data_IF_788882790439
#
_entry.id   IF_788882790439
#
_cell.length_a   1.000
_cell.length_b   1.000
_cell.length_c   1.000
_cell.angle_alpha   90.00
_cell.angle_beta   90.00
_cell.angle_gamma   90.00
#
_symmetry.space_group_name_H-M   'P 1'
#
loop_
_entity.id
_entity.type
_entity.pdbx_description
1 polymer ?
#
# COMPACT_ATOMS: atom_id res chain seq x y z
N UNK A 1 6.68 -7.54 3.67
CA UNK A 1 7.81 -8.53 3.77
C UNK A 1 8.47 -9.09 5.01
N UNK A 2 8.51 -9.80 5.70
CA UNK A 2 9.04 -10.19 6.73
C UNK A 2 10.17 -9.45 7.55
N UNK A 3 10.67 -9.24 8.40
CA UNK A 3 11.26 -8.14 8.95
C UNK A 3 12.72 -8.86 9.23
N UNK A 4 12.84 -10.96 8.86
CA UNK A 4 14.01 -11.04 9.10
C UNK A 4 14.80 -11.40 7.53
N UNK A 5 13.33 -11.27 6.54
CA UNK A 5 13.65 -11.38 5.09
C UNK A 5 14.29 -9.49 4.89
N UNK A 6 13.68 -8.65 5.25
CA UNK A 6 13.96 -7.77 4.81
C UNK A 6 15.97 -7.40 5.30
N UNK A 7 15.93 -7.79 6.53
CA UNK A 7 17.41 -8.31 6.94
C UNK A 7 18.24 -8.44 6.16
N UNK A 8 18.15 -9.53 5.59
CA UNK A 8 19.21 -10.69 4.45
C UNK A 8 18.88 -9.89 3.84
N UNK A 9 17.97 -9.18 3.03
CA UNK A 9 18.37 -8.13 1.98
C UNK A 9 18.40 -7.36 1.59
N UNK A 10 18.79 -6.57 3.27
CA UNK A 10 19.68 -5.67 3.30
C UNK A 10 21.12 -5.60 3.43
N UNK A 11 21.39 -7.10 4.40
CA UNK A 11 22.64 -7.72 4.42
C UNK A 11 23.18 -7.65 3.30
N UNK A 12 22.84 -8.41 2.35
CA UNK A 12 23.00 -9.41 0.68
C UNK A 12 23.53 -7.52 -0.39
N UNK A 13 22.29 -6.58 -0.15
CA UNK A 13 22.42 -5.47 -0.56
C UNK A 13 24.22 -4.28 -0.35
N UNK A 14 24.38 -4.77 1.06
CA UNK A 14 25.30 -4.24 1.50
C UNK A 14 26.69 -4.67 1.24
N UNK A 15 26.68 -5.58 1.11
CA UNK A 15 27.48 -6.74 0.58
C UNK A 15 28.04 -6.41 -0.98
N UNK A 16 27.26 -5.96 -1.59
CA UNK A 16 27.11 -5.52 -3.38
C UNK A 16 27.45 -3.96 -3.05
N UNK A 17 27.72 -3.43 -2.20
CA UNK A 17 28.26 -1.51 -2.09
C UNK A 17 26.33 -1.70 -3.00
N UNK A 18 25.47 -2.14 -3.08
CA UNK A 18 24.16 -1.24 -3.73
C UNK A 18 23.89 -0.79 -2.40
N UNK A 19 22.93 0.40 -2.64
CA UNK A 19 21.76 1.14 -2.19
C UNK A 19 20.57 0.52 -1.65
N UNK A 20 20.18 1.12 -0.28
CA UNK A 20 19.62 0.44 0.22
C UNK A 20 18.41 1.42 0.45
N UNK A 21 17.14 1.39 -0.03
CA UNK A 21 16.31 2.61 -0.57
C UNK A 21 14.82 1.69 0.06
N UNK A 22 14.22 2.03 1.28
CA UNK A 22 13.02 1.56 1.44
C UNK A 22 12.14 2.35 1.82
N UNK A 23 10.75 1.81 0.97
CA UNK A 23 9.72 2.84 0.72
C UNK A 23 8.73 2.38 2.05
N UNK A 24 8.52 2.78 3.34
CA UNK A 24 7.70 2.88 4.54
C UNK A 24 6.48 3.44 4.18
N UNK A 25 5.81 4.00 3.39
CA UNK A 25 4.35 5.03 3.09
C UNK A 25 3.70 3.91 4.00
N UNK A 26 3.73 2.94 4.06
CA UNK A 26 2.34 1.94 4.91
C UNK A 26 2.91 1.38 5.68
N UNK A 27 4.16 1.47 6.35
CA UNK A 27 4.18 0.81 7.29
C UNK A 27 3.28 0.77 8.84
N UNK A 28 2.77 2.21 8.83
CA UNK A 28 1.98 2.23 10.21
C UNK A 28 0.39 1.92 9.58
N UNK A 29 0.42 1.19 8.50
CA UNK A 29 -1.44 1.02 7.86
C UNK A 29 -0.99 -1.03 8.46
N UNK A 30 0.42 -1.34 8.75
CA UNK A 30 0.89 -2.86 8.43
C UNK A 30 0.09 -3.26 9.94
N UNK A 31 -0.33 -4.56 10.05
CA UNK A 31 -0.86 -5.42 11.09
C UNK A 31 0.35 -5.66 11.98
N UNK A 32 0.02 -5.62 13.21
CA UNK A 32 0.51 -5.76 14.57
C UNK A 32 1.50 -7.14 14.64
N UNK A 33 2.43 -6.99 14.84
CA UNK A 33 3.71 -8.22 15.29
C UNK A 33 2.47 -9.38 16.17
N UNK A 34 2.62 -10.30 16.22
CA UNK A 34 1.60 -11.38 16.92
C UNK A 34 2.18 -11.01 18.48
N UNK A 35 3.25 -10.34 18.80
CA UNK A 35 3.02 -9.67 20.39
C UNK A 35 2.87 -8.36 20.92
N UNK A 36 1.80 -8.02 19.60
CA UNK A 36 1.23 -6.70 19.58
C UNK A 36 1.80 -5.46 19.34
N UNK A 37 3.13 -5.42 19.34
CA UNK A 37 4.35 -4.85 19.13
C UNK A 37 3.96 -4.21 17.29
N UNK A 38 4.19 -2.96 17.52
CA UNK A 38 4.42 -2.25 15.76
C UNK A 38 5.61 -3.17 14.87
N UNK A 39 5.46 -3.18 13.97
CA UNK A 39 5.87 -3.67 12.70
C UNK A 39 7.79 -2.72 12.67
N UNK A 40 8.66 -3.44 12.67
CA UNK A 40 9.84 -2.33 12.13
C UNK A 40 10.61 -1.80 11.48
N UNK A 41 10.48 -0.49 11.49
CA UNK A 41 11.55 -0.14 10.64
C UNK A 41 12.48 -0.91 10.08
N UNK A 42 13.03 -0.28 8.57
CA UNK A 42 14.51 -1.31 8.26
C UNK A 42 15.45 -0.77 9.09
N UNK A 43 15.45 0.63 9.60
CA UNK A 43 16.18 1.44 10.68
C UNK A 43 16.98 0.59 11.70
N UNK A 44 15.56 -0.20 12.33
CA UNK A 44 16.02 -1.46 13.07
C UNK A 44 17.27 -2.59 12.87
N UNK A 45 17.64 -2.88 12.03
CA UNK A 45 18.17 -3.78 10.88
C UNK A 45 19.72 -3.05 10.44
N UNK A 46 19.25 -2.30 9.93
CA UNK A 46 20.56 -1.43 9.03
C UNK A 46 19.86 0.05 9.02
N UNK A 47 20.93 0.84 10.01
CA UNK A 47 20.60 2.29 10.31
C UNK A 47 20.93 3.15 9.03
N UNK A 48 22.32 2.65 8.00
CA UNK A 48 22.22 3.66 6.85
C UNK A 48 21.76 3.38 5.51
N UNK A 49 20.61 2.51 6.02
CA UNK A 49 19.09 2.73 4.86
C UNK A 49 18.40 4.08 4.52
N UNK A 50 18.14 4.24 3.71
CA UNK A 50 17.58 5.37 2.70
C UNK A 50 15.89 4.92 3.31
N UNK A 51 15.24 5.60 4.23
CA UNK A 51 13.76 5.18 4.47
C UNK A 51 12.95 6.71 3.82
N UNK A 52 12.05 6.21 2.89
CA UNK A 52 11.41 6.85 2.26
C UNK A 52 9.69 6.93 3.10
N UNK A 53 8.99 7.58 3.59
CA UNK A 53 7.88 7.89 4.03
C UNK A 53 6.84 8.91 3.79
N UNK A 54 5.64 8.69 4.12
CA UNK A 54 4.91 9.53 3.49
C UNK A 54 3.25 10.10 4.62
N UNK A 55 3.19 11.75 5.22
CA UNK A 55 1.75 11.89 5.64
C UNK A 55 0.64 11.38 5.18
N UNK A 56 0.99 11.34 3.74
CA UNK A 56 -0.11 11.02 2.73
C UNK A 56 -1.76 9.13 3.11
N UNK A 57 -0.59 8.59 3.98
CA UNK A 57 -1.68 7.33 3.76
C UNK A 57 -1.91 6.94 5.51
N UNK A 58 -1.31 6.57 6.12
CA UNK A 58 -1.86 6.91 7.80
C UNK A 58 -2.11 7.52 8.48
N UNK A 59 -1.65 8.95 8.41
CA UNK A 59 -2.38 10.06 8.74
C UNK A 59 -3.19 10.49 8.00
N UNK A 60 -3.49 10.38 6.54
CA UNK A 60 -5.11 11.00 5.55
C UNK A 60 -4.60 12.03 5.20
N UNK A 61 -3.69 12.67 5.24
CA UNK A 61 -2.78 13.88 4.34
C UNK A 61 -2.61 13.73 2.95
N UNK A 62 -3.03 13.39 2.18
CA UNK A 62 -3.01 12.79 1.11
C UNK A 62 -2.80 13.91 -0.07
N UNK A 63 -4.12 14.83 0.27
CA UNK A 63 -3.80 15.85 -0.61
C UNK A 63 -2.61 17.16 -0.55
N UNK A 64 -2.24 17.52 1.51
CA UNK A 64 -0.86 18.11 1.65
C UNK A 64 0.13 18.06 1.27
N UNK A 65 0.43 17.19 0.20
CA UNK A 65 2.03 16.77 -0.41
C UNK A 65 2.83 17.17 0.44
N UNK A 66 3.11 16.03 1.51
CA UNK A 66 4.12 16.17 2.74
C UNK A 66 4.58 14.64 3.00
N UNK A 67 5.84 14.38 2.41
CA UNK A 67 6.70 13.25 3.20
C UNK A 67 8.11 13.89 3.97
N UNK A 68 8.86 12.53 3.98
CA UNK A 68 9.86 12.69 4.94
C UNK A 68 10.68 11.38 4.61
N UNK A 69 12.42 11.66 4.76
CA UNK A 69 13.12 11.12 4.10
C UNK A 69 14.72 10.56 5.30
N UNK A 70 14.49 9.57 6.10
CA UNK A 70 15.50 9.58 6.57
C UNK A 70 17.02 8.83 5.95
N UNK A 71 17.97 9.35 6.06
CA UNK A 71 19.01 9.33 5.07
C UNK A 71 20.43 9.25 6.13
N UNK A 72 21.14 8.45 5.58
CA UNK A 72 22.55 8.37 6.66
C UNK A 72 22.87 9.53 6.66
N UNK A 73 24.00 9.97 7.67
CA UNK A 73 24.87 11.25 7.97
C UNK A 73 25.71 11.60 6.56
N UNK A 74 26.15 10.62 6.16
CA UNK A 74 26.94 10.94 4.89
C UNK A 74 26.43 11.27 3.79
N UNK A 75 24.94 11.35 3.45
CA UNK A 75 24.23 11.65 2.58
C UNK A 75 23.69 13.41 2.71
N UNK A 76 23.55 13.78 4.11
CA UNK A 76 22.76 14.43 4.76
C UNK A 76 22.63 15.80 3.22
N UNK A 77 24.22 16.64 3.51
CA UNK A 77 24.66 17.61 2.89
C UNK A 77 23.97 17.52 1.06
N UNK A 78 24.27 16.05 0.51
CA UNK A 78 24.16 15.74 -0.73
C UNK A 78 22.31 15.78 -1.22
N UNK A 79 21.92 15.47 0.05
CA UNK A 79 19.90 15.49 -0.05
C UNK A 79 19.68 17.21 0.39
N UNK A 80 20.30 17.67 0.91
CA UNK A 80 19.84 19.04 0.89
C UNK A 80 20.01 20.14 -0.51
N UNK A 81 20.93 19.67 -0.61
CA UNK A 81 21.14 20.37 -2.18
C UNK A 81 20.14 20.23 -2.96
N UNK A 82 20.28 18.77 -3.35
CA UNK A 82 19.06 18.05 -4.02
C UNK A 82 17.59 18.49 -4.30
N UNK A 83 17.10 18.86 -2.50
CA UNK A 83 16.23 18.83 -2.26
C UNK A 83 15.82 20.57 -2.34
N UNK A 84 16.82 21.45 -2.20
CA UNK A 84 17.07 22.49 -2.43
C UNK A 84 16.86 23.30 -3.77
N UNK A 85 17.65 22.87 -4.60
CA UNK A 85 17.49 22.81 -6.11
C UNK A 85 16.39 22.07 -6.85
N UNK A 86 15.91 21.04 -6.38
CA UNK A 86 14.35 20.25 -7.15
C UNK A 86 13.50 21.23 -6.78
N UNK A 87 13.39 21.76 -5.61
CA UNK A 87 11.79 22.36 -5.12
C UNK A 87 12.10 23.20 -4.13
N UNK A 88 12.91 23.51 -3.69
CA UNK A 88 13.09 24.51 -2.73
C UNK A 88 12.93 23.95 -1.05
N UNK A 89 11.70 23.87 -0.50
CA UNK A 89 11.01 23.29 0.37
C UNK A 89 9.93 22.87 0.34
N UNK A 90 9.54 21.88 1.29
CA UNK A 90 7.80 21.83 1.43
C UNK A 90 7.24 23.30 1.79
N UNK A 91 6.53 22.88 1.62
CA UNK A 91 4.63 23.95 1.62
C UNK A 91 5.45 24.27 2.87
N UNK A 92 5.32 25.18 3.60
CA UNK A 92 5.97 25.31 4.93
C UNK A 92 3.96 25.57 6.14
N UNK A 93 2.81 26.01 5.31
CA UNK A 93 1.28 25.66 6.06
C UNK A 93 1.09 24.57 6.34
N UNK A 94 1.92 23.14 5.23
CA UNK A 94 1.75 21.62 5.47
C UNK A 94 2.00 21.19 6.58
N UNK A 95 3.66 21.97 6.56
CA UNK A 95 4.86 21.34 7.85
C UNK A 95 3.73 21.92 8.79
N UNK A 96 3.71 22.66 9.22
CA UNK A 96 2.90 23.33 10.60
C UNK A 96 1.63 22.43 10.73
N UNK A 97 1.17 22.09 9.79
CA UNK A 97 -0.55 21.50 9.80
C UNK A 97 0.34 19.97 10.30
N UNK A 98 1.28 18.93 9.77
CA UNK A 98 1.68 18.53 10.24
C UNK A 98 2.08 18.15 11.41
N UNK A 99 2.53 18.88 12.22
CA UNK A 99 2.77 18.85 13.74
C UNK A 99 1.45 18.30 15.05
N UNK A 100 0.28 18.53 14.21
CA UNK A 100 -0.83 18.14 14.75
C UNK A 100 -0.97 16.28 14.65
N UNK A 101 -0.65 15.75 13.63
CA UNK A 101 -0.30 14.40 13.64
C UNK A 101 0.27 13.96 14.49
N UNK A 102 1.08 14.70 15.28
CA UNK A 102 1.57 13.46 16.28
C UNK A 102 0.64 13.97 17.57
N UNK A 103 -0.27 14.61 17.64
CA UNK A 103 -1.13 14.62 19.45
C UNK A 103 -1.54 13.39 19.40
N UNK A 104 -1.48 12.96 20.44
CA UNK A 104 -2.48 11.65 21.06
C UNK A 104 -3.81 11.77 20.63
N UNK A 105 -4.06 12.54 20.25
CA UNK A 105 -6.32 12.89 19.78
C UNK A 105 -5.80 12.43 18.34
N UNK A 106 -4.78 13.03 16.98
CA UNK A 106 -4.80 12.65 16.30
C UNK A 106 -4.34 11.29 15.51
N UNK A 107 -3.34 10.77 16.80
CA UNK A 107 -2.98 9.08 16.52
C UNK A 107 -3.69 8.13 17.26
N UNK A 108 -4.55 8.39 18.03
CA UNK A 108 -6.05 7.47 18.14
C UNK A 108 -7.13 7.68 16.93
N UNK A 109 -7.73 8.62 16.33
CA UNK A 109 -7.92 8.69 14.82
C UNK A 109 -7.55 7.87 14.01
N UNK A 110 -6.00 8.06 13.75
CA UNK A 110 -5.65 7.37 12.67
C UNK A 110 -5.34 5.69 13.19
N UNK A 111 -5.36 5.18 14.07
CA UNK A 111 -5.33 3.82 14.53
C UNK A 111 -7.05 3.62 14.41
N UNK A 112 -7.63 4.20 14.51
CA UNK A 112 -8.79 3.47 14.81
C UNK A 112 -9.64 3.29 13.00
N UNK A 113 -9.23 4.63 12.32
CA UNK A 113 -9.21 4.23 10.81
C UNK A 113 -8.41 2.70 10.25
N UNK A 114 -7.46 2.71 10.82
CA UNK A 114 -6.44 1.36 10.63
C UNK A 114 -7.38 0.40 11.18
N UNK A 115 -7.61 0.06 12.19
CA UNK A 115 -8.78 -0.76 12.49
C UNK A 115 -10.10 -1.30 11.77
N UNK A 116 -10.49 0.17 10.94
CA UNK A 116 -11.97 0.23 10.07
C UNK A 116 -11.33 -0.81 9.08
N UNK A 117 -9.77 -0.17 8.63
CA UNK A 117 -9.20 -0.80 6.91
C UNK A 117 -9.41 -2.31 7.13
N UNK A 118 -8.96 -2.99 8.78
CA UNK A 118 -8.75 -4.47 8.73
C UNK A 118 -10.50 -5.13 8.69
N UNK A 119 -11.20 -4.31 8.87
CA UNK A 119 -12.53 -4.94 8.58
C UNK A 119 -12.72 -4.85 7.15
N UNK A 120 -12.85 -3.87 6.62
CA UNK A 120 -12.96 -3.98 5.14
C UNK A 120 -11.78 -4.80 4.48
N UNK A 121 -10.85 -4.97 4.67
CA UNK A 121 -10.16 -6.09 3.97
C UNK A 121 -10.63 -7.25 4.42
N UNK A 122 -11.11 -8.05 5.59
CA UNK A 122 -12.00 -8.58 5.58
C UNK A 122 -13.52 -9.49 4.48
N UNK A 123 -14.21 -8.62 4.51
CA UNK A 123 -15.18 -7.92 3.79
C UNK A 123 -14.51 -8.55 2.48
N UNK A 124 -13.40 -7.57 1.95
CA UNK A 124 -12.59 -8.61 0.37
C UNK A 124 -12.01 -9.27 0.62
N UNK A 125 -11.48 -10.20 1.50
CA UNK A 125 -10.98 -11.72 1.18
C UNK A 125 -11.75 -12.41 1.03
N UNK A 126 -13.25 -12.06 2.01
CA UNK A 126 -13.68 -13.64 2.11
C UNK A 126 -15.08 -12.89 0.87
N UNK A 127 -15.23 -11.95 0.40
CA UNK A 127 -16.11 -11.67 -0.87
C UNK A 127 -15.38 -11.92 -1.82
N UNK A 128 -14.14 -12.12 -2.19
CA UNK A 128 -13.44 -12.58 -3.59
C UNK A 128 -13.27 -14.13 -3.60
N UNK A 129 -13.37 -14.98 -2.25
CA UNK A 129 -13.60 -15.96 -1.82
C UNK A 129 -14.54 -16.78 -2.48
N UNK A 130 -15.73 -15.29 -2.02
CA UNK A 130 -17.25 -16.54 -2.67
C UNK A 130 -17.26 -16.42 -4.17
N UNK A 131 -16.69 -15.23 -4.71
CA UNK A 131 -16.83 -15.47 -6.04
C UNK A 131 -16.22 -16.39 -6.93
N UNK A 132 -15.34 -16.57 -6.37
CA UNK A 132 -14.06 -18.03 -6.84
C UNK A 132 -12.92 -16.93 -7.22
N UNK A 133 -12.68 -16.21 -7.05
CA UNK A 133 -11.37 -15.10 -7.29
C UNK A 133 -10.71 -15.05 -5.89
N UNK A 134 -10.18 -16.30 -5.53
CA UNK A 134 -9.42 -16.43 -3.50
C UNK A 134 -8.32 -15.39 -3.97
N UNK A 135 -7.69 -14.94 -3.03
CA UNK A 135 -5.87 -14.20 -2.68
C UNK A 135 -5.32 -15.65 -2.48
N UNK A 136 -4.08 -15.47 -3.25
CA UNK A 136 -3.26 -15.83 -3.52
C UNK A 136 -2.43 -15.99 -2.17
N UNK A 137 -2.31 -14.63 -1.62
CA UNK A 137 -1.48 -14.04 -0.80
C UNK A 137 -2.44 -12.65 -0.21
N UNK A 138 -2.54 -13.39 1.24
CA UNK A 138 -3.23 -12.29 1.70
C UNK A 138 -2.82 -10.90 2.17
N UNK A 139 -3.32 -10.04 2.44
CA UNK A 139 -2.45 -9.33 2.58
C UNK A 139 -2.14 -8.23 4.08
N UNK A 140 -1.20 -8.11 4.52
CA UNK A 140 -1.01 -7.73 5.62
C UNK A 140 -0.88 -6.44 6.26
N UNK A 141 -1.29 -5.67 5.72
CA UNK A 141 -1.27 -3.95 5.60
C UNK A 141 -1.73 -3.29 4.58
N UNK A 142 -1.92 -2.14 4.24
CA UNK A 142 -2.11 -1.16 3.68
C UNK A 142 -3.33 -1.19 3.46
N UNK A 143 -3.81 -1.13 2.05
CA UNK A 143 -5.73 -1.15 1.83
C UNK A 143 -5.95 -1.79 0.40
N UNK A 144 -4.93 -3.23 -0.12
CA UNK A 144 -4.85 -3.22 -1.44
C UNK A 144 -5.37 -4.59 -1.20
N UNK A 145 -6.07 -5.51 -2.38
CA UNK A 145 -5.88 -6.61 -2.04
C UNK A 145 -5.52 -7.40 -4.59
N UNK A 146 -4.90 -8.16 -4.30
CA UNK A 146 -4.53 -8.25 -5.51
C UNK A 146 -4.49 -9.90 -5.86
N UNK A 147 -5.16 -9.51 -6.83
CA UNK A 147 -5.47 -11.20 -7.13
C UNK A 147 -5.46 -11.79 -8.39
N UNK A 148 -5.99 -13.17 -8.59
CA UNK A 148 -5.82 -13.64 -9.81
C UNK A 148 -7.08 -13.51 -10.73
N UNK A 149 -7.06 -13.60 -12.00
CA UNK A 149 -8.30 -13.26 -12.53
C UNK A 149 -7.86 -14.52 -13.79
N UNK A 150 -7.25 -15.39 -14.01
CA UNK A 150 -7.22 -16.24 -15.34
C UNK A 150 -8.19 -17.30 -15.38
N UNK A 151 -9.01 -17.57 -14.26
CA UNK A 151 -10.06 -18.25 -14.16
C UNK A 151 -11.08 -17.87 -15.22
N UNK A 152 -11.13 -16.42 -15.65
CA UNK A 152 -12.67 -15.33 -16.21
C UNK A 152 -11.92 -15.54 -17.78
N UNK A 153 -10.95 -16.34 -17.83
CA UNK A 153 -10.59 -16.57 -19.29
C UNK A 153 -10.02 -14.85 -20.05
N UNK A 154 -10.15 -13.92 -19.29
CA UNK A 154 -10.14 -12.53 -19.93
C UNK A 154 -8.63 -12.42 -19.08
N UNK A 155 -7.86 -11.39 -20.28
CA UNK A 155 -6.30 -10.89 -19.43
C UNK A 155 -6.96 -9.53 -18.59
N UNK A 156 -5.75 -9.18 -17.66
CA UNK A 156 -6.04 -7.99 -17.00
C UNK A 156 -6.81 -6.81 -17.18
N UNK A 157 -6.23 -6.17 -18.26
CA UNK A 157 -6.65 -5.04 -19.12
C UNK A 157 -7.94 -5.07 -19.24
N UNK A 158 -8.44 -6.39 -20.66
CA UNK A 158 -10.02 -6.31 -20.45
C UNK A 158 -10.54 -6.53 -19.52
N UNK A 159 -10.22 -7.10 -18.94
CA UNK A 159 -10.83 -7.56 -17.25
C UNK A 159 -11.46 -6.01 -16.66
N UNK A 160 -10.54 -5.34 -16.30
CA UNK A 160 -10.60 -4.19 -16.04
C UNK A 160 -11.68 -2.88 -16.63
N UNK A 161 -11.30 -2.77 -18.11
CA UNK A 161 -12.09 -2.32 -18.62
C UNK A 161 -13.95 -2.97 -18.80
N UNK A 162 -13.94 -3.81 -19.54
CA UNK A 162 -15.28 -4.92 -18.99
C UNK A 162 -16.26 -4.74 -17.70
N UNK A 163 -15.11 -4.78 -16.47
CA UNK A 163 -15.75 -4.37 -15.11
C UNK A 163 -16.21 -3.17 -14.57
N UNK A 164 -15.60 -2.27 -15.47
CA UNK A 164 -15.68 -0.80 -15.79
C UNK A 164 -17.27 -0.50 -15.94
N UNK A 165 -17.44 -0.86 -17.56
CA UNK A 165 -18.46 -0.30 -18.57
C UNK A 165 -19.54 -1.27 -18.09
N UNK A 166 -19.56 -2.62 -17.22
CA UNK A 166 -20.40 -3.44 -17.57
C UNK A 166 -21.20 -3.90 -16.07
N UNK A 167 -20.24 -3.16 -15.03
CA UNK A 167 -19.98 -3.35 -13.63
C UNK A 167 -20.33 -2.15 -12.90
N UNK A 168 -19.46 -1.10 -13.00
CA UNK A 168 -19.35 0.15 -12.46
C UNK A 168 -18.16 0.04 -11.34
N UNK A 169 -17.02 -0.88 -11.63
CA UNK A 169 -16.22 -1.30 -10.81
C UNK A 169 -14.58 -0.74 -11.30
N UNK A 170 -14.35 0.07 -10.73
CA UNK A 170 -12.87 0.41 -11.12
C UNK A 170 -11.79 -0.47 -10.51
N UNK A 171 -10.53 -0.88 -11.11
CA UNK A 171 -9.86 -1.95 -11.03
C UNK A 171 -8.23 -1.55 -11.34
N UNK A 172 -7.28 -2.20 -11.36
CA UNK A 172 -6.23 -1.43 -11.73
C UNK A 172 -5.45 -3.19 -11.99
N UNK A 173 -5.27 -2.92 -13.69
CA UNK A 173 -4.56 -4.12 -14.20
C UNK A 173 -3.08 -4.37 -13.43
N UNK A 174 -2.60 -5.38 -13.83
CA UNK A 174 -1.58 -6.08 -13.02
C UNK A 174 -0.21 -5.68 -13.53
N UNK A 175 -0.58 -4.84 -15.00
CA UNK A 175 0.35 -4.56 -16.00
C UNK A 175 1.39 -3.00 -15.22
N UNK A 176 0.47 -2.43 -14.53
CA UNK A 176 0.69 -1.21 -13.76
C UNK A 176 1.84 -1.70 -12.32
N UNK A 177 1.76 -3.08 -12.28
CA UNK A 177 2.86 -3.48 -11.00
C UNK A 177 3.84 -4.32 -11.59
N UNK A 178 3.95 -4.96 -12.59
CA UNK A 178 5.15 -5.20 -13.17
C UNK A 178 4.57 -6.43 -14.89
N UNK A 179 5.44 -7.34 -15.00
CA UNK A 179 5.52 -8.02 -16.46
C UNK A 179 5.24 -9.18 -16.03
N UNK A 180 5.27 -9.49 -14.45
CA UNK A 180 5.42 -11.55 -14.27
C UNK A 180 3.42 -11.44 -14.18
N UNK A 181 2.65 -10.45 -13.60
CA UNK A 181 1.59 -10.74 -13.40
C UNK A 181 0.76 -9.93 -14.53
N UNK A 182 1.25 -9.19 -15.44
CA UNK A 182 0.68 -8.29 -16.20
C UNK A 182 -1.11 -8.24 -16.57
N UNK A 183 -0.87 -9.88 -17.08
CA UNK A 183 -2.36 -10.29 -18.05
C UNK A 183 -2.83 -10.79 -16.68
N UNK A 184 -2.48 -11.55 -15.86
CA UNK A 184 -3.13 -12.24 -14.97
C UNK A 184 -3.80 -12.14 -13.59
N UNK A 185 -3.33 -10.64 -13.21
CA UNK A 185 -3.79 -10.21 -11.76
C UNK A 185 -4.26 -8.60 -11.92
N UNK A 186 -5.09 -8.22 -11.19
CA UNK A 186 -5.72 -7.11 -10.61
C UNK A 186 -5.74 -6.57 -9.40
N UNK A 187 -5.75 -5.20 -9.10
CA UNK A 187 -5.62 -4.73 -7.44
C UNK A 187 -7.13 -4.10 -7.64
N UNK A 188 -7.34 -4.53 -6.79
CA UNK A 188 -8.49 -3.88 -5.53
C UNK A 188 -8.33 -2.90 -4.44
N UNK A 189 -8.69 -1.52 -4.54
CA UNK A 189 -8.67 -0.68 -3.32
C UNK A 189 -9.79 -0.72 -2.42
N UNK A 190 -9.69 -1.51 -1.16
CA UNK A 190 -10.78 -1.49 0.20
C UNK A 190 -10.55 -0.24 0.79
N UNK A 191 -10.29 1.06 -0.08
CA UNK A 191 -10.19 2.12 0.83
C UNK A 191 -11.92 2.94 1.00
N UNK A 192 -12.77 2.54 0.37
CA UNK A 192 -14.22 2.39 0.14
C UNK A 192 -14.81 2.30 1.09
N UNK A 193 -16.50 2.79 1.86
CA UNK A 193 -17.05 2.41 2.45
C UNK A 193 -17.54 0.43 2.64
N UNK A 194 -17.95 -0.03 3.52
CA UNK A 194 -18.12 -1.29 4.18
C UNK A 194 -19.35 -1.57 3.14
N UNK A 195 -20.25 -0.62 3.30
CA UNK A 195 -21.50 -1.42 2.27
C UNK A 195 -21.14 -1.35 0.28
N UNK A 196 -20.20 -0.43 0.17
CA UNK A 196 -19.98 0.19 -1.36
C UNK A 196 -18.86 -1.05 -1.69
N UNK A 197 -17.98 -1.47 -0.62
CA UNK A 197 -17.18 -2.73 -0.78
C UNK A 197 -18.30 -4.29 -0.95
N UNK A 198 -19.40 -4.28 -0.01
CA UNK A 198 -20.28 -5.37 -0.37
C UNK A 198 -20.87 -5.11 -1.88
N UNK A 199 -21.40 -3.70 -2.06
CA UNK A 199 -22.37 -4.10 -3.58
C UNK A 199 -21.08 -4.15 -4.73
N UNK A 200 -19.99 -3.81 -4.45
CA UNK A 200 -18.66 -3.74 -5.26
C UNK A 200 -18.54 -5.67 -5.58
N UNK A 201 -18.81 -5.93 -4.71
CA UNK A 201 -18.37 -7.08 -4.61
C UNK A 201 -19.75 -8.12 -5.26
N UNK A 202 -20.23 -8.12 -5.04
CA UNK A 202 -21.86 -8.57 -5.53
C UNK A 202 -21.83 -7.79 -7.48
N UNK A 203 -21.69 -7.08 -7.50
CA UNK A 203 -21.52 -6.91 -8.99
C UNK A 203 -20.94 -7.17 -9.57
N UNK A 204 -19.53 -7.32 -8.60
CA UNK A 204 -17.77 -8.18 -9.35
C UNK A 204 -18.44 -9.77 -9.52
N UNK A 205 -19.33 -10.44 -8.53
CA UNK A 205 -19.43 -11.82 -8.95
C UNK A 205 -20.45 -11.96 -10.35
N UNK A 206 -21.35 -11.20 -10.36
CA UNK A 206 -22.41 -11.24 -11.31
C UNK A 206 -21.54 -10.95 -12.73
N UNK A 207 -20.35 -9.98 -12.66
CA UNK A 207 -19.90 -9.74 -13.93
C UNK A 207 -18.63 -11.16 -14.16
N UNK A 208 -18.46 -11.53 -13.32
CA UNK A 208 -17.18 -12.71 -13.62
C UNK A 208 -18.11 -13.63 -13.44
N UNK A 209 -19.57 -14.06 -13.36
CA UNK A 209 -20.20 -14.99 -13.67
C UNK A 209 -20.23 -15.28 -14.78
N UNK A 210 -20.86 -13.96 -15.99
CA UNK A 210 -20.79 -13.68 -16.86
C UNK A 210 -19.53 -14.19 -17.80
N UNK A 211 -18.57 -13.51 -17.42
CA UNK A 211 -17.14 -13.78 -17.96
C UNK A 211 -16.86 -15.03 -17.95
N UNK A 212 -17.51 -15.93 -17.35
CA UNK A 212 -16.67 -17.43 -17.49
C UNK A 212 -17.77 -18.68 -18.15
N UNK A 213 -19.31 -18.24 -18.44
CA UNK A 213 -20.32 -18.54 -19.46
C UNK A 213 -20.26 -18.40 -20.64
#
# INVERSE_FOLDING_TARGET
IAFDTLKAVCDLARERGAWRIVDETYLDLADREPDGSDVKSVLACDPDAIVCSSFSKFFGMTGWRLGWMVVPEYALEAMDDLATNFFLCAHTPTQHAALACFTPETLAVCEERRQELLERRRIVVDGLAEIGLPLEVEPNGAFYAYFNISSTGLDAWTFCERALKEAHIALTPGRDFGEATADTHVRLSYAASREALREGLKRLGDFVAKARG
#
